data_IF_778981952212
#
_entry.id   IF_778981952212
#
_cell.length_a   1.000
_cell.length_b   1.000
_cell.length_c   1.000
_cell.angle_alpha   90.00
_cell.angle_beta   90.00
_cell.angle_gamma   90.00
#
_symmetry.space_group_name_H-M   'P 1'
#
loop_
_entity.id
_entity.type
_entity.pdbx_description
1 polymer ?
#
# COMPACT_ATOMS: atom_id res chain seq x y z
N UNK A 1 5.73 5.92 17.03
CA UNK A 1 4.47 5.44 16.35
C UNK A 1 4.75 3.92 15.67
N UNK A 2 3.46 3.94 14.54
CA UNK A 2 3.36 2.83 14.31
C UNK A 2 4.65 2.44 12.21
N UNK A 3 5.10 3.56 12.16
CA UNK A 3 6.35 3.86 11.53
C UNK A 3 7.26 3.43 11.82
N UNK A 4 7.73 3.61 13.15
CA UNK A 4 8.89 4.05 13.51
C UNK A 4 8.54 2.54 13.99
N UNK A 5 7.91 1.25 14.56
CA UNK A 5 7.91 0.07 14.98
C UNK A 5 8.11 -0.88 13.60
N UNK A 6 7.29 -0.25 12.29
CA UNK A 6 7.96 -0.62 10.85
C UNK A 6 9.35 -0.42 10.83
N UNK A 7 10.19 0.52 11.16
CA UNK A 7 11.13 0.59 10.63
C UNK A 7 11.99 -0.49 11.18
N UNK A 8 12.00 -0.79 12.79
CA UNK A 8 12.38 -1.13 13.94
C UNK A 8 12.52 -2.82 13.42
N UNK A 9 11.79 -3.04 12.48
CA UNK A 9 11.61 -4.72 11.84
C UNK A 9 12.70 -4.75 10.54
N UNK A 10 13.25 -3.64 10.42
CA UNK A 10 14.69 -3.51 9.15
C UNK A 10 15.68 -3.58 9.74
N UNK A 11 15.84 -3.45 11.57
CA UNK A 11 17.50 -2.93 12.30
C UNK A 11 17.39 -3.87 12.83
N UNK A 12 16.75 -5.01 13.58
CA UNK A 12 16.75 -6.24 13.77
C UNK A 12 17.82 -7.79 13.38
N UNK A 13 18.47 -7.22 12.59
CA UNK A 13 19.42 -8.19 11.66
C UNK A 13 20.43 -8.78 12.53
N UNK A 14 20.52 -8.68 13.91
CA UNK A 14 22.02 -8.73 14.77
C UNK A 14 21.76 -9.57 15.52
N UNK A 15 19.95 -9.80 16.32
CA UNK A 15 20.54 -10.95 17.61
C UNK A 15 18.49 -10.94 17.99
N UNK A 16 19.01 -12.38 18.53
CA UNK A 16 18.29 -13.74 18.73
C UNK A 16 16.95 -12.94 19.17
N UNK A 17 15.87 -12.73 18.72
CA UNK A 17 14.40 -12.37 19.62
C UNK A 17 13.33 -12.77 18.45
N UNK A 18 12.39 -12.80 18.96
CA UNK A 18 10.94 -13.77 18.21
C UNK A 18 10.70 -13.52 17.34
N UNK A 19 10.20 -14.13 16.10
CA UNK A 19 9.44 -13.73 14.97
C UNK A 19 8.24 -13.41 15.29
N UNK A 20 8.08 -11.67 14.85
CA UNK A 20 7.00 -11.28 14.93
C UNK A 20 5.69 -12.45 14.78
N UNK A 21 4.10 -12.37 14.97
CA UNK A 21 3.32 -13.06 14.45
C UNK A 21 2.80 -12.37 13.75
N UNK A 22 1.66 -13.17 12.89
CA UNK A 22 0.83 -12.58 11.65
C UNK A 22 -0.25 -11.40 12.06
N UNK A 23 -0.53 -11.67 13.24
CA UNK A 23 -1.22 -10.43 13.75
C UNK A 23 -0.71 -9.36 13.99
N UNK A 24 0.77 -9.32 14.76
CA UNK A 24 1.60 -7.71 14.64
C UNK A 24 1.87 -7.03 14.01
N UNK A 25 1.59 -7.82 12.70
CA UNK A 25 1.76 -7.31 11.43
C UNK A 25 0.95 -6.56 11.00
N UNK A 26 -0.19 -7.06 11.16
CA UNK A 26 -1.91 -6.55 10.52
C UNK A 26 -2.31 -5.26 11.40
N UNK A 27 -1.71 -5.71 12.84
CA UNK A 27 -1.68 -3.99 13.75
C UNK A 27 -0.98 -3.23 12.94
N UNK A 28 0.23 -3.16 12.99
CA UNK A 28 0.91 -2.18 12.34
C UNK A 28 0.72 -1.38 10.77
N UNK A 29 0.19 -2.15 9.82
CA UNK A 29 -0.49 -1.95 8.70
C UNK A 29 -1.62 -1.33 8.65
N UNK A 30 -2.35 -1.28 9.65
CA UNK A 30 -4.01 -1.26 9.97
C UNK A 30 -3.67 0.19 10.66
N UNK A 31 -2.64 0.43 11.85
CA UNK A 31 -2.49 1.76 12.36
C UNK A 31 -1.63 2.94 11.85
N UNK A 32 -0.62 2.22 10.70
CA UNK A 32 -0.01 3.11 9.80
C UNK A 32 -1.27 3.19 8.27
N UNK A 33 -1.79 2.82 8.05
CA UNK A 33 -3.03 3.11 6.50
C UNK A 33 -3.94 3.99 7.43
N UNK A 34 -4.51 3.36 8.35
CA UNK A 34 -5.57 3.84 8.80
C UNK A 34 -5.53 5.52 8.84
N UNK A 35 -4.09 5.62 9.97
CA UNK A 35 -3.83 6.84 10.99
C UNK A 35 -3.64 7.70 9.71
N UNK A 36 -2.82 7.00 8.87
CA UNK A 36 -2.33 8.25 7.47
C UNK A 36 -3.88 8.98 6.71
N UNK A 37 -4.57 8.27 6.16
CA UNK A 37 -5.79 8.64 5.56
C UNK A 37 -6.76 9.56 6.61
N UNK A 38 -6.92 9.01 7.79
CA UNK A 38 -7.76 10.01 8.42
C UNK A 38 -7.14 11.17 8.93
N UNK A 39 -6.16 11.22 9.20
CA UNK A 39 -5.51 12.26 9.41
C UNK A 39 -5.25 13.44 8.36
N UNK A 40 -5.21 13.19 6.89
CA UNK A 40 -5.40 13.85 5.58
C UNK A 40 -6.32 14.15 5.66
N UNK A 41 -7.74 13.45 6.20
CA UNK A 41 -9.26 14.15 6.26
C UNK A 41 -9.01 14.74 7.05
N UNK A 42 -8.41 14.53 8.52
CA UNK A 42 -8.87 15.87 9.25
C UNK A 42 -8.29 17.00 8.86
N UNK A 43 -6.73 17.21 7.94
CA UNK A 43 -6.89 18.60 7.57
C UNK A 43 -7.40 19.09 6.58
N UNK A 44 -7.73 18.11 5.45
CA UNK A 44 -8.69 18.73 4.93
C UNK A 44 -9.92 19.22 4.83
N UNK A 45 -10.72 18.35 5.74
CA UNK A 45 -12.21 18.71 6.09
C UNK A 45 -12.51 19.71 7.90
N UNK A 46 -11.29 19.69 8.44
CA UNK A 46 -11.50 20.28 9.78
C UNK A 46 -11.88 18.96 10.84
N UNK A 47 -13.07 19.08 10.72
CA UNK A 47 -14.11 18.21 11.32
C UNK A 47 -14.72 17.19 10.49
N UNK A 48 -14.24 16.03 10.67
CA UNK A 48 -15.06 14.51 10.26
C UNK A 48 -15.57 14.27 11.01
N UNK A 49 -17.40 13.62 10.66
CA UNK A 49 -18.52 12.71 11.36
C UNK A 49 -17.96 11.41 11.54
N UNK A 50 -18.50 10.51 12.26
CA UNK A 50 -17.79 9.36 12.70
C UNK A 50 -17.90 8.49 11.95
N UNK A 51 -19.17 8.46 10.73
CA UNK A 51 -19.00 7.80 9.54
C UNK A 51 -17.80 7.59 8.55
N UNK A 52 -17.46 9.33 8.56
CA UNK A 52 -16.39 9.89 7.30
C UNK A 52 -15.02 9.23 8.16
N UNK A 53 -14.65 9.35 9.60
CA UNK A 53 -13.00 8.88 10.16
C UNK A 53 -13.36 7.41 9.97
N UNK A 54 -14.32 6.59 9.90
CA UNK A 54 -14.24 5.12 9.64
C UNK A 54 -14.26 4.70 8.34
N UNK A 55 -15.10 5.25 7.41
CA UNK A 55 -14.47 5.37 5.86
C UNK A 55 -13.58 5.76 5.54
N UNK A 56 -12.54 6.87 5.83
CA UNK A 56 -11.39 7.12 5.88
C UNK A 56 -9.89 6.53 6.52
N UNK A 57 -10.46 6.22 7.75
CA UNK A 57 -9.42 4.64 8.19
C UNK A 57 -9.27 3.55 7.88
N UNK A 58 -10.80 3.02 7.26
CA UNK A 58 -10.90 2.23 6.61
C UNK A 58 -10.61 1.70 5.22
N UNK A 59 -10.32 2.63 4.74
CA UNK A 59 -9.65 3.09 3.18
C UNK A 59 -8.45 3.23 3.11
N UNK A 60 -7.65 3.89 4.32
CA UNK A 60 -6.10 3.27 4.13
C UNK A 60 -5.84 2.08 4.87
N UNK A 61 -6.38 1.59 5.74
CA UNK A 61 -5.81 0.57 6.10
C UNK A 61 -5.82 -0.73 4.84
N UNK A 62 -6.96 -0.39 3.68
CA UNK A 62 -7.15 -1.17 2.51
C UNK A 62 -6.17 -0.48 1.62
N UNK A 63 -5.43 0.69 1.30
CA UNK A 63 -4.31 1.01 0.30
C UNK A 63 -2.80 0.72 1.68
N UNK A 64 -3.04 0.71 2.82
CA UNK A 64 -1.36 -0.14 2.95
C UNK A 64 -1.27 -1.52 2.68
N UNK A 65 -2.74 -2.31 3.16
CA UNK A 65 -2.74 -3.94 2.50
C UNK A 65 -2.84 -3.99 0.85
N UNK A 66 -3.03 -2.87 0.27
CA UNK A 66 -2.65 -3.37 -1.34
C UNK A 66 -1.15 -3.03 -1.44
N UNK A 67 -0.92 -2.02 -1.03
CA UNK A 67 0.83 -1.64 -1.12
C UNK A 67 1.79 -3.05 -0.90
N UNK A 68 1.60 -3.58 0.69
CA UNK A 68 1.51 -4.79 1.37
C UNK A 68 1.72 -6.23 0.17
N UNK A 69 0.78 -6.07 -0.47
CA UNK A 69 0.60 -7.11 -1.65
C UNK A 69 1.32 -6.61 -3.15
N UNK A 70 1.70 -5.49 -3.12
CA UNK A 70 2.14 -5.16 -4.65
C UNK A 70 3.86 -5.46 -4.15
N UNK A 71 4.44 -5.26 -2.59
CA UNK A 71 5.50 -5.16 -2.61
C UNK A 71 5.96 -6.81 -2.10
N UNK A 72 4.93 -7.73 -1.82
CA UNK A 72 5.38 -9.13 -1.42
C UNK A 72 6.02 -9.69 -1.69
N UNK A 73 6.83 -9.84 -3.25
CA UNK A 73 7.77 -9.99 -3.45
C UNK A 73 9.20 -9.41 -3.24
N UNK A 74 8.97 -8.49 -3.03
CA UNK A 74 10.71 -7.95 -3.00
C UNK A 74 10.72 -8.20 -1.04
N UNK A 75 9.38 -7.42 -0.48
CA UNK A 75 9.28 -7.95 0.79
C UNK A 75 10.06 -9.49 1.35
N UNK A 76 9.57 -10.17 0.62
CA UNK A 76 9.93 -12.12 0.57
C UNK A 76 11.02 -12.03 0.04
N UNK A 77 11.91 -11.62 -0.44
CA UNK A 77 13.37 -11.46 -0.97
C UNK A 77 14.41 -10.71 -0.11
N UNK A 78 13.95 -9.79 0.99
CA UNK A 78 14.43 -8.97 1.83
C UNK A 78 14.12 -9.44 2.61
N UNK A 79 13.51 -10.43 3.19
CA UNK A 79 13.22 -11.32 4.41
C UNK A 79 12.17 -10.49 5.33
N UNK A 80 11.49 -9.45 4.93
CA UNK A 80 10.42 -8.96 5.51
C UNK A 80 9.30 -9.65 5.63
N UNK A 81 8.79 -9.40 6.61
CA UNK A 81 7.15 -9.89 6.99
C UNK A 81 6.32 -9.13 6.58
N UNK A 82 5.07 -9.28 6.07
CA UNK A 82 4.53 -8.93 5.51
C UNK A 82 3.60 -10.05 5.34
N UNK A 83 1.56 -9.67 5.51
CA UNK A 83 0.30 -10.75 6.06
C UNK A 83 0.45 -11.54 4.04
N UNK A 84 0.88 -10.83 3.13
CA UNK A 84 1.16 -11.44 2.00
C UNK A 84 2.89 -12.46 1.82
N UNK A 85 3.82 -12.47 2.74
CA UNK A 85 4.91 -12.16 2.33
C UNK A 85 5.02 -13.38 4.19
N UNK A 86 4.38 -13.90 5.13
CA UNK A 86 4.32 -14.06 6.08
C UNK A 86 4.40 -15.69 6.28
N UNK A 87 5.22 -16.48 6.88
CA UNK A 87 5.40 -18.11 6.84
C UNK A 87 4.14 -18.75 7.47
N UNK A 88 2.97 -18.18 7.46
CA UNK A 88 1.98 -19.09 8.23
C UNK A 88 1.51 -20.01 7.23
N UNK A 89 1.76 -21.30 7.31
CA UNK A 89 1.53 -22.82 6.32
C UNK A 89 0.74 -23.24 6.26
N UNK A 90 -1.05 -21.89 7.25
CA UNK A 90 -2.02 -22.33 6.68
C UNK A 90 -3.43 -21.49 5.81
N UNK A 91 -2.60 -20.11 5.92
CA UNK A 91 -2.95 -18.84 5.17
C UNK A 91 -2.15 -18.87 3.51
N UNK A 92 -2.93 -19.14 2.77
CA UNK A 92 -1.84 -18.82 1.42
C UNK A 92 -2.45 -17.05 0.91
N UNK A 93 -1.05 -16.62 0.21
CA UNK A 93 -1.58 -15.77 -0.78
C UNK A 93 -3.05 -15.66 -1.12
N UNK A 94 -3.65 -16.83 -1.83
CA UNK A 94 -5.09 -16.54 -2.31
C UNK A 94 -5.93 -16.31 -1.21
N UNK A 95 -6.40 -16.56 -0.02
CA UNK A 95 -7.14 -16.45 1.25
C UNK A 95 -6.92 -15.06 1.69
N UNK A 96 -5.69 -14.66 1.20
CA UNK A 96 -5.53 -13.18 2.34
C UNK A 96 -6.21 -12.48 0.92
N UNK A 97 -5.86 -12.64 -0.69
CA UNK A 97 -6.32 -11.85 -1.56
C UNK A 97 -7.71 -11.58 -1.94
N UNK A 98 -8.46 -12.76 -1.21
CA UNK A 98 -9.93 -12.91 -0.85
C UNK A 98 -10.16 -12.10 -0.30
N UNK A 99 -9.72 -12.38 1.12
CA UNK A 99 -10.19 -11.31 2.02
C UNK A 99 -10.05 -9.35 1.59
N UNK A 100 -8.68 -9.86 1.06
CA UNK A 100 -8.71 -8.07 0.64
C UNK A 100 -9.87 -7.65 -0.09
N UNK A 101 -10.64 -9.02 -1.07
CA UNK A 101 -11.89 -8.45 -2.36
C UNK A 101 -12.58 -8.19 -1.41
N UNK A 102 -12.99 -8.94 -0.38
CA UNK A 102 -14.04 -8.94 0.62
C UNK A 102 -13.92 -7.47 1.29
N UNK A 103 -12.88 -7.46 1.86
CA UNK A 103 -12.68 -5.83 2.38
C UNK A 103 -12.68 -4.71 1.91
N UNK A 104 -12.51 -4.53 0.32
CA UNK A 104 -12.55 -3.50 -0.66
C UNK A 104 -13.86 -3.45 -0.57
N UNK A 105 -15.25 -4.36 -0.99
CA UNK A 105 -16.15 -4.07 -0.98
C UNK A 105 -17.36 -3.71 0.55
N UNK A 106 -16.73 -4.38 1.21
CA UNK A 106 -17.04 -3.92 2.27
C UNK A 106 -16.97 -2.50 2.62
N UNK A 107 -15.93 -1.61 2.57
CA UNK A 107 -15.48 -0.63 2.63
C UNK A 107 -16.16 0.41 1.68
N UNK A 108 -15.98 0.28 0.09
CA UNK A 108 -16.39 0.91 -0.62
C UNK A 108 -18.28 0.93 -0.95
N UNK A 109 -18.67 -0.51 -0.89
CA UNK A 109 -19.78 -0.63 -0.56
C UNK A 109 -20.76 -0.78 0.66
N UNK A 110 -20.36 -0.13 1.67
CA UNK A 110 -20.89 -0.64 2.81
C UNK A 110 -21.00 0.72 3.38
N UNK A 111 -20.56 2.15 2.99
CA UNK A 111 -20.21 3.15 3.95
C UNK A 111 -21.86 3.58 3.22
N UNK A 112 -22.26 4.74 4.22
CA UNK A 112 -23.54 5.74 3.75
C UNK A 112 -23.09 7.13 4.40
N UNK A 113 -21.88 7.49 4.55
CA UNK A 113 -21.50 8.99 4.55
C UNK A 113 -21.54 9.60 3.09
N UNK A 114 -21.13 8.78 2.41
CA UNK A 114 -20.94 9.25 0.99
C UNK A 114 -21.88 9.31 0.17
N UNK A 115 -23.68 9.89 0.52
CA UNK A 115 -23.90 9.02 -0.65
C UNK A 115 -24.75 10.14 -1.89
N UNK A 116 -23.89 11.04 -1.99
CA UNK A 116 -24.88 12.06 -2.86
C UNK A 116 -24.52 11.48 -4.26
N UNK A 117 -25.04 11.68 -5.44
CA UNK A 117 -24.74 10.93 -6.89
C UNK A 117 -23.48 11.07 -7.14
N UNK A 118 -22.78 12.69 -6.93
CA UNK A 118 -21.33 12.78 -7.23
C UNK A 118 -20.44 12.26 -6.32
N UNK A 119 -20.51 11.65 -5.33
CA UNK A 119 -19.57 10.90 -4.16
C UNK A 119 -19.86 9.60 -4.55
N UNK A 120 -21.44 9.57 -5.15
CA UNK A 120 -21.06 7.64 -5.39
C UNK A 120 -20.47 7.42 -6.76
N UNK A 121 -20.37 8.48 -7.78
CA UNK A 121 -19.81 8.41 -9.00
C UNK A 121 -18.36 8.14 -8.45
N UNK A 122 -17.80 8.88 -7.58
CA UNK A 122 -16.29 9.08 -7.22
C UNK A 122 -15.94 7.49 -6.50
N UNK A 123 -16.97 7.28 -5.59
CA UNK A 123 -16.84 5.60 -5.20
C UNK A 123 -16.87 4.82 -6.14
N UNK A 124 -17.24 4.57 -7.07
CA UNK A 124 -17.50 3.79 -7.96
C UNK A 124 -16.28 3.40 -8.82
N UNK A 125 -15.45 4.97 -9.11
CA UNK A 125 -14.25 5.12 -9.58
C UNK A 125 -13.23 4.76 -8.66
N UNK A 126 -13.09 5.03 -7.15
CA UNK A 126 -12.52 4.74 -6.45
C UNK A 126 -12.38 2.96 -6.64
N UNK A 127 -13.17 2.23 -6.59
CA UNK A 127 -13.73 0.91 -6.46
C UNK A 127 -13.11 0.28 -7.58
N UNK A 128 -13.15 0.05 -8.89
CA UNK A 128 -12.64 0.29 -10.02
C UNK A 128 -11.25 0.17 -10.11
N UNK A 129 -10.38 1.59 -10.00
CA UNK A 129 -9.06 1.78 -9.62
C UNK A 129 -8.39 0.67 -8.44
N UNK A 130 -9.28 0.56 -7.71
CA UNK A 130 -8.31 -0.19 -6.27
C UNK A 130 -8.07 -1.64 -6.67
N UNK A 131 -9.36 -2.46 -7.45
CA UNK A 131 -9.73 -3.50 -7.98
C UNK A 131 -8.59 -3.66 -9.62
N UNK A 132 -8.11 -2.31 -9.99
CA UNK A 132 -7.21 -2.56 -11.21
C UNK A 132 -6.06 -2.68 -10.33
N UNK A 133 -5.58 -2.19 -9.56
CA UNK A 133 -4.20 -2.09 -8.69
C UNK A 133 -3.97 -2.98 -8.23
N UNK A 134 -4.94 -3.87 -7.29
CA UNK A 134 -4.93 -5.47 -6.98
C UNK A 134 -4.63 -6.64 -7.98
N UNK A 135 -5.31 -6.47 -9.38
CA UNK A 135 -4.70 -7.17 -10.11
C UNK A 135 -3.57 -7.20 -10.68
N UNK A 136 -3.25 -5.99 -10.90
CA UNK A 136 -1.77 -5.51 -11.30
C UNK A 136 -0.87 -6.36 -10.63
N UNK A 137 -0.82 -6.02 -8.86
CA UNK A 137 0.00 -6.53 -8.50
C UNK A 137 -0.27 -7.63 -8.08
N UNK A 138 -1.72 -8.72 -8.35
CA UNK A 138 -1.35 -9.87 -8.71
C UNK A 138 -0.46 -10.81 -9.51
N UNK A 139 -0.94 -10.08 -10.87
CA UNK A 139 -0.12 -10.07 -12.11
C UNK A 139 1.46 -10.34 -11.90
N UNK A 140 1.72 -9.42 -11.09
CA UNK A 140 3.09 -8.59 -11.07
C UNK A 140 3.90 -9.99 -9.84
N UNK A 141 2.91 -10.73 -8.92
CA UNK A 141 3.43 -11.44 -8.05
C UNK A 141 2.90 -12.90 -8.46
N UNK A 142 2.88 -13.20 -9.30
CA UNK A 142 1.76 -14.25 -9.98
C UNK A 142 2.71 -15.73 -9.47
N UNK A 143 3.86 -15.52 -9.03
CA UNK A 143 4.89 -17.20 -8.74
C UNK A 143 3.90 -17.55 -7.37
N UNK A 144 3.70 -16.58 -6.27
CA UNK A 144 2.66 -16.58 -5.01
C UNK A 144 1.10 -17.49 -5.13
N UNK A 145 0.72 -17.97 -6.64
CA UNK A 145 -0.64 -17.83 -6.82
C UNK A 145 -0.84 -18.98 -7.73
N UNK A 146 -1.68 -20.17 -7.53
CA UNK A 146 -2.09 -21.60 -8.66
C UNK A 146 -2.45 -20.67 -9.98
N UNK A 147 -2.08 -21.79 -11.12
CA UNK A 147 -2.78 -21.29 -12.04
C UNK A 147 -3.95 -21.17 -12.40
N UNK A 148 -4.88 -21.94 -11.52
CA UNK A 148 -6.08 -22.17 -11.57
C UNK A 148 -6.94 -20.55 -11.15
N UNK A 149 -6.30 -20.33 -9.85
CA UNK A 149 -7.24 -18.83 -9.16
C UNK A 149 -6.61 -18.31 -10.11
N UNK A 150 -5.72 -17.87 -11.19
CA UNK A 150 -4.99 -17.08 -11.39
C UNK A 150 -5.99 -16.32 -12.67
N UNK A 151 -6.30 -17.78 -13.14
CA UNK A 151 -7.08 -18.19 -14.29
C UNK A 151 -8.55 -17.20 -14.46
N UNK A 152 -9.25 -17.63 -13.28
CA UNK A 152 -10.33 -17.34 -12.43
C UNK A 152 -10.67 -16.09 -12.35
N UNK A 153 -9.33 -15.14 -11.45
CA UNK A 153 -9.49 -13.91 -11.37
C UNK A 153 -9.03 -13.02 -12.36
N UNK A 154 -9.00 -13.42 -13.38
CA UNK A 154 -8.11 -12.85 -14.53
C UNK A 154 -9.69 -12.70 -15.41
N UNK A 155 -10.45 -13.52 -15.67
CA UNK A 155 -11.61 -13.28 -16.06
C UNK A 155 -12.37 -12.05 -15.64
N UNK A 156 -12.67 -11.26 -14.39
CA UNK A 156 -12.51 -10.13 -14.29
C UNK A 156 -12.03 -9.13 -14.60
N UNK A 157 -10.89 -9.40 -15.07
CA UNK A 157 -9.97 -8.05 -15.62
C UNK A 157 -10.15 -7.57 -16.96
N UNK A 158 -10.06 -6.34 -16.84
CA UNK A 158 -10.28 -5.70 -18.36
C UNK A 158 -8.72 -6.02 -19.31
N UNK A 159 -8.02 -6.52 -18.81
CA UNK A 159 -6.66 -6.48 -19.32
C UNK A 159 -5.79 -7.91 -19.04
N UNK A 160 -5.38 -8.74 -19.63
CA UNK A 160 -4.26 -9.92 -19.60
C UNK A 160 -3.57 -9.53 -18.30
N UNK A 161 -3.27 -10.45 -17.20
CA UNK A 161 -2.16 -10.42 -16.75
C UNK A 161 -0.79 -10.02 -17.12
N UNK A 162 -0.62 -11.40 -18.17
CA UNK A 162 0.50 -10.54 -19.33
C UNK A 162 0.90 -9.24 -19.87
N UNK A 163 -0.66 -8.76 -20.03
CA UNK A 163 -0.01 -7.39 -20.19
C UNK A 163 0.43 -6.18 -19.46
N UNK A 164 -0.54 -6.91 -17.97
CA UNK A 164 -0.16 -5.86 -16.71
C UNK A 164 1.08 -5.90 -16.08
N UNK A 165 1.51 -6.97 -16.44
CA UNK A 165 3.14 -7.29 -15.68
C UNK A 165 3.98 -7.00 -16.39
N UNK A 166 3.65 -6.72 -18.11
CA UNK A 166 4.60 -5.70 -19.46
C UNK A 166 4.16 -4.28 -19.23
N UNK A 167 2.99 -4.21 -18.68
CA UNK A 167 2.97 -2.54 -18.11
C UNK A 167 3.62 -2.47 -16.98
N UNK A 168 3.93 -2.79 -15.76
CA UNK A 168 3.81 -2.37 -14.52
C UNK A 168 5.55 -2.24 -14.40
N UNK A 169 6.25 -3.59 -15.37
CA UNK A 169 7.86 -3.23 -15.74
C UNK A 169 7.95 -2.50 -16.85
N UNK A 170 7.34 -1.76 -17.70
CA UNK A 170 7.23 -0.32 -19.04
C UNK A 170 7.50 0.71 -17.23
N UNK A 171 6.49 0.68 -16.61
CA UNK A 171 6.51 2.10 -15.80
C UNK A 171 7.61 1.92 -14.65
N UNK A 172 8.10 0.62 -14.26
CA UNK A 172 9.17 0.64 -13.10
C UNK A 172 10.17 1.10 -13.92
N UNK A 173 10.43 1.04 -15.14
CA UNK A 173 11.80 1.11 -16.24
C UNK A 173 11.98 2.97 -16.02
N UNK A 174 10.57 3.66 -16.68
CA UNK A 174 10.51 5.01 -16.86
C UNK A 174 10.61 5.89 -15.47
N UNK A 175 9.79 4.97 -14.51
CA UNK A 175 10.55 5.70 -12.58
C UNK A 175 11.50 5.85 -12.46
N UNK A 176 12.53 5.00 -12.50
CA UNK A 176 14.09 4.29 -12.27
C UNK A 176 14.70 5.32 -13.47
N UNK A 177 14.31 5.55 -14.60
CA UNK A 177 14.61 6.71 -15.53
C UNK A 177 14.83 8.12 -14.84
N UNK A 178 13.00 8.42 -14.17
CA UNK A 178 12.97 9.48 -13.46
C UNK A 178 14.06 9.79 -12.29
N UNK A 179 14.17 8.69 -11.46
CA UNK A 179 14.28 9.01 -10.46
C UNK A 179 15.90 9.05 -10.42
N UNK A 180 16.91 9.16 -11.99
CA UNK A 180 18.16 9.23 -12.18
C UNK A 180 18.01 10.82 -12.21
N UNK A 181 17.14 11.36 -13.35
CA UNK A 181 17.12 12.34 -13.71
C UNK A 181 17.33 13.54 -12.89
N UNK A 182 15.76 12.94 -11.41
CA UNK A 182 15.46 13.73 -10.51
C UNK A 182 16.47 12.94 -9.41
N UNK A 183 17.68 12.18 -9.30
CA UNK A 183 18.59 12.04 -8.70
C UNK A 183 18.82 13.68 -8.00
N UNK A 184 18.15 14.29 -7.24
CA UNK A 184 18.74 15.74 -6.87
C UNK A 184 20.16 15.55 -5.91
N UNK A 185 21.25 16.02 -6.36
CA UNK A 185 22.17 16.59 -5.96
C UNK A 185 21.63 17.13 -4.61
N UNK A 186 21.92 16.40 -3.59
CA UNK A 186 21.97 16.43 -2.18
C UNK A 186 21.25 17.92 -1.99
N UNK A 187 20.12 18.24 -2.02
CA UNK A 187 19.70 19.65 -1.92
C UNK A 187 20.28 19.93 -0.35
N UNK A 188 20.52 19.21 0.23
CA UNK A 188 21.53 19.32 1.85
C UNK A 188 23.10 20.28 1.64
N UNK A 189 23.93 19.19 0.02
CA UNK A 189 25.57 19.94 0.16
C UNK A 189 24.97 21.28 -0.41
N UNK A 190 24.03 22.08 -1.45
CA UNK A 190 23.86 23.12 -1.17
C UNK A 190 23.31 23.83 -0.02
N UNK A 191 22.68 23.58 0.44
CA UNK A 191 21.38 24.05 1.85
C UNK A 191 22.56 24.06 2.58
N UNK A 192 23.55 22.85 2.80
CA UNK A 192 24.75 23.45 4.14
C UNK A 192 25.62 24.01 4.03
N UNK A 193 26.07 24.43 2.37
CA UNK A 193 26.69 25.42 1.67
C UNK A 193 26.16 26.66 1.95
N UNK A 194 25.17 27.13 1.73
CA UNK A 194 23.80 28.38 2.35
C UNK A 194 24.12 28.87 3.54
N UNK A 195 23.25 27.36 4.65
CA UNK A 195 23.65 27.91 6.14
C UNK A 195 25.16 28.43 6.46
N UNK A 196 25.95 27.60 5.77
CA UNK A 196 27.77 27.71 6.40
C UNK A 196 27.98 29.35 5.76
N UNK A 197 27.14 29.57 4.85
CA UNK A 197 28.10 30.98 4.25
C UNK A 197 27.09 32.04 4.09
N UNK A 198 25.91 32.19 5.38
CA UNK A 198 24.91 33.08 5.97
C UNK A 198 23.65 33.54 5.19
N UNK A 199 23.49 32.12 3.89
CA UNK A 199 22.74 33.05 3.02
C UNK A 199 21.38 32.79 3.34
N UNK A 200 21.41 31.17 4.47
CA UNK A 200 19.84 31.11 4.63
C UNK A 200 19.53 31.62 6.49
N UNK A 201 18.64 32.00 6.47
CA UNK A 201 18.90 32.47 7.99
C UNK A 201 17.54 31.52 8.36
N UNK A 202 18.02 30.67 9.79
CA UNK A 202 16.72 30.09 10.23
C UNK A 202 15.51 30.73 11.22
N UNK A 203 14.93 30.47 10.31
CA UNK A 203 13.33 31.20 11.25
C UNK A 203 13.20 31.02 12.28
#
# INVERSE_FOLDING_TARGET
TAQERSVQQLDKRGGRSSKLSGSDILDISIEKGGCSVLADGCLVKGKLSEGEASFLFGFGVLLQLLDDLQDAKEDKKDGHMSIFSSSDANVTSEDNTNKLISFISNILDGDKCFASPESEAIKRLMKKSVLFLMMGAVACNADMYTASYLRQLEEYSPMSFKYLRGFYRKMGREFDKLKIKFAIKPLEVPMAKAFANGILKMI
#
